data_IF_773352472527
#
_entry.id   IF_773352472527
#
_cell.length_a   1.000
_cell.length_b   1.000
_cell.length_c   1.000
_cell.angle_alpha   90.00
_cell.angle_beta   90.00
_cell.angle_gamma   90.00
#
_symmetry.space_group_name_H-M   'P 1'
#
loop_
_entity.id
_entity.type
_entity.pdbx_description
1 polymer ?
#
# COMPACT_ATOMS: atom_id res chain seq x y z
N UNK A 1 -10.02 2.36 -7.86
CA UNK A 1 -9.68 2.11 -6.98
C UNK A 1 -10.05 1.45 -6.01
N UNK A 2 -11.29 1.72 -5.67
CA UNK A 2 -11.98 0.74 -4.40
C UNK A 2 -12.12 -1.15 -5.16
N UNK A 3 -12.21 -0.77 -6.34
CA UNK A 3 -12.27 -2.33 -6.65
C UNK A 3 -10.78 -3.00 -6.06
N UNK A 4 -9.65 -2.42 -6.70
CA UNK A 4 -8.22 -2.46 -6.61
C UNK A 4 -7.23 -2.66 -4.60
N UNK A 5 -8.31 -1.70 -4.01
CA UNK A 5 -7.93 -2.00 -2.55
C UNK A 5 -8.56 -3.38 -1.82
N UNK A 6 -9.87 -3.69 -2.53
CA UNK A 6 -10.29 -4.65 -2.25
C UNK A 6 -9.87 -6.12 -2.71
N UNK A 7 -9.50 -6.21 -4.05
CA UNK A 7 -8.33 -7.30 -4.21
C UNK A 7 -7.08 -7.66 -3.76
N UNK A 8 -6.26 -6.52 -2.93
CA UNK A 8 -5.32 -6.13 -2.58
C UNK A 8 -5.40 -6.05 -0.64
N UNK A 9 -6.81 -6.72 -0.44
CA UNK A 9 -7.01 -6.66 1.21
C UNK A 9 -6.44 -8.16 1.80
N UNK A 10 -6.04 -7.87 3.30
CA UNK A 10 -5.68 -9.06 3.87
C UNK A 10 -6.55 -9.48 5.21
N UNK A 11 -7.81 -9.10 4.73
CA UNK A 11 -8.79 -9.12 5.94
C UNK A 11 -9.02 -10.83 6.72
N UNK A 12 -8.84 -11.60 5.30
CA UNK A 12 -9.60 -13.26 5.49
C UNK A 12 -7.75 -13.40 6.38
N UNK A 13 -6.43 -13.00 6.00
CA UNK A 13 -5.47 -13.71 6.30
C UNK A 13 -4.93 -13.11 7.81
N UNK A 14 -5.32 -11.64 8.28
CA UNK A 14 -5.25 -11.41 9.57
C UNK A 14 -6.42 -12.30 10.19
N UNK A 15 -7.51 -12.63 9.77
CA UNK A 15 -8.35 -13.09 10.59
C UNK A 15 -7.94 -14.39 10.89
N UNK A 16 -7.57 -15.05 9.98
CA UNK A 16 -6.86 -16.69 9.86
C UNK A 16 -5.68 -16.41 10.82
N UNK A 17 -4.49 -15.25 11.08
CA UNK A 17 -3.25 -15.19 12.08
C UNK A 17 -3.91 -15.33 13.33
N UNK A 18 -4.59 -14.13 13.41
CA UNK A 18 -5.93 -14.23 14.57
C UNK A 18 -5.98 -15.07 15.48
N UNK A 19 -6.78 -15.99 14.65
CA UNK A 19 -7.83 -17.24 15.38
C UNK A 19 -7.09 -18.92 15.07
N UNK A 20 -5.83 -18.66 14.61
CA UNK A 20 -5.04 -20.21 14.04
C UNK A 20 -4.19 -19.78 14.35
N UNK A 21 -3.09 -18.54 14.53
CA UNK A 21 -1.68 -18.66 14.21
C UNK A 21 -0.74 -18.57 13.07
N UNK A 22 -1.91 -19.33 12.19
CA UNK A 22 -1.04 -19.79 11.20
C UNK A 22 -1.26 -18.38 9.68
N UNK A 23 0.08 -18.28 9.17
CA UNK A 23 0.74 -17.16 8.34
C UNK A 23 0.87 -16.39 8.64
N UNK A 24 1.06 -15.07 8.23
CA UNK A 24 1.51 -13.47 8.45
C UNK A 24 0.86 -12.64 9.23
N UNK A 25 1.69 -12.15 10.18
CA UNK A 25 1.00 -11.00 10.82
C UNK A 25 0.40 -9.79 10.43
N UNK A 26 -0.01 -9.72 8.82
CA UNK A 26 -0.92 -8.84 7.98
C UNK A 26 -1.10 -7.58 8.96
N UNK A 27 -0.93 -6.38 8.67
CA UNK A 27 -2.13 -4.96 8.62
C UNK A 27 -2.92 -4.63 7.79
N UNK A 28 -3.77 -4.12 8.65
CA UNK A 28 -5.02 -3.33 7.14
C UNK A 28 -3.94 -2.37 6.69
N UNK A 29 -4.39 -2.25 5.25
CA UNK A 29 -3.98 -0.95 4.39
C UNK A 29 -5.29 0.30 4.46
N UNK A 30 -5.00 1.12 5.53
CA UNK A 30 -6.27 2.16 5.10
C UNK A 30 -5.37 3.54 4.67
N UNK A 31 -6.28 3.85 4.51
CA UNK A 31 -5.53 5.55 3.53
C UNK A 31 -6.89 7.03 3.48
N UNK A 32 -6.38 8.13 3.79
CA UNK A 32 -7.04 8.87 4.16
C UNK A 32 -6.97 10.07 3.30
N UNK A 33 -7.73 11.13 3.03
CA UNK A 33 -8.03 11.99 2.47
C UNK A 33 -7.55 13.10 2.95
N UNK A 34 -7.28 14.52 2.41
CA UNK A 34 -7.06 15.74 3.21
C UNK A 34 -8.34 16.60 2.73
N UNK A 35 -9.58 16.02 2.54
CA UNK A 35 -10.44 16.76 2.19
C UNK A 35 -11.41 17.22 3.59
N UNK A 36 -11.10 18.27 3.77
CA UNK A 36 -11.84 18.94 5.23
C UNK A 36 -12.93 19.96 4.80
N UNK A 37 -14.35 19.93 5.18
CA UNK A 37 -14.95 20.73 4.33
C UNK A 37 -15.18 22.26 4.18
N UNK A 38 -13.92 22.96 4.59
CA UNK A 38 -13.99 24.15 5.22
C UNK A 38 -13.03 24.84 4.26
N UNK A 39 -12.21 24.32 3.42
CA UNK A 39 -11.26 25.15 2.53
C UNK A 39 -11.01 25.10 1.42
N UNK A 40 -12.46 25.22 0.58
CA UNK A 40 -11.88 25.84 -0.52
C UNK A 40 -10.30 26.71 -0.88
N UNK A 41 -9.80 25.70 -0.64
CA UNK A 41 -8.06 26.58 -0.77
C UNK A 41 -7.36 25.75 -1.91
N UNK A 42 -7.84 25.53 -3.10
CA UNK A 42 -6.49 25.03 -4.00
C UNK A 42 -4.87 24.27 -4.15
N UNK A 43 -5.52 23.49 -2.80
CA UNK A 43 -4.09 22.76 -2.64
C UNK A 43 -5.19 20.84 -3.05
N UNK A 44 -4.28 20.42 -4.11
CA UNK A 44 -5.06 19.38 -4.61
C UNK A 44 -5.57 17.88 -3.63
N UNK A 45 -6.19 17.08 -3.87
CA UNK A 45 -6.42 15.86 -3.42
C UNK A 45 -4.89 14.78 -3.02
N UNK A 46 -4.84 15.11 -1.72
CA UNK A 46 -3.93 13.89 -1.33
C UNK A 46 -4.08 12.67 -0.74
N UNK A 47 -3.63 11.94 -1.32
CA UNK A 47 -4.33 10.09 -0.67
C UNK A 47 -3.00 10.02 -0.19
N UNK A 48 -3.32 9.53 1.42
CA UNK A 48 -2.06 9.20 2.20
C UNK A 48 -2.32 8.03 3.22
N UNK A 49 -1.59 6.93 2.84
CA UNK A 49 -1.77 6.32 4.12
C UNK A 49 -0.49 5.32 3.86
N UNK A 50 -0.22 4.06 4.97
CA UNK A 50 0.78 3.10 5.68
C UNK A 50 0.06 1.93 6.48
N UNK A 51 0.89 1.58 6.06
CA UNK A 51 0.82 -0.20 6.98
C UNK A 51 2.08 -0.74 7.42
N UNK A 52 1.99 -1.64 8.45
CA UNK A 52 3.08 -2.20 9.04
C UNK A 52 3.20 -3.10 8.11
N UNK A 53 4.43 -4.10 8.13
CA UNK A 53 4.68 -4.99 7.10
C UNK A 53 5.01 -6.21 8.09
N UNK A 54 4.39 -7.48 7.49
CA UNK A 54 4.41 -8.89 8.76
C UNK A 54 5.99 -9.00 8.97
N UNK A 55 6.32 -9.66 9.73
CA UNK A 55 7.85 -9.80 10.69
C UNK A 55 7.81 -10.64 11.62
N UNK A 56 6.66 -11.67 11.31
CA UNK A 56 6.60 -13.28 12.14
C UNK A 56 7.71 -14.07 11.87
N UNK A 57 7.89 -14.24 10.44
CA UNK A 57 8.78 -14.88 9.34
C UNK A 57 9.66 -14.11 9.06
N UNK A 58 10.79 -15.31 8.59
CA UNK A 58 11.90 -15.20 7.73
C UNK A 58 11.92 -14.09 6.46
N UNK A 59 11.10 -14.80 5.44
CA UNK A 59 10.99 -14.07 4.91
C UNK A 59 9.91 -13.31 4.64
N UNK A 60 8.66 -12.82 5.93
CA UNK A 60 7.65 -12.45 5.75
C UNK A 60 7.43 -10.69 5.70
N UNK A 61 8.70 -10.00 5.92
CA UNK A 61 8.47 -8.58 5.41
C UNK A 61 8.99 -8.45 3.83
N UNK A 62 9.43 -8.97 3.19
CA UNK A 62 9.90 -9.51 1.96
C UNK A 62 8.48 -9.82 1.17
N UNK A 63 7.58 -10.75 1.74
CA UNK A 63 6.50 -10.86 0.95
C UNK A 63 5.12 -9.83 0.91
N UNK A 64 5.43 -8.92 2.26
CA UNK A 64 4.78 -7.65 2.85
C UNK A 64 5.10 -6.97 1.53
N UNK A 65 6.09 -6.44 1.45
CA UNK A 65 6.59 -5.46 0.69
C UNK A 65 6.14 -5.62 -1.11
N UNK A 66 6.62 -7.08 -1.66
CA UNK A 66 5.99 -7.60 -2.69
C UNK A 66 4.30 -7.22 -3.09
N UNK A 67 3.69 -7.79 -2.04
CA UNK A 67 2.32 -7.14 -2.21
C UNK A 67 1.74 -5.95 -2.41
N UNK A 68 2.38 -5.31 -0.97
CA UNK A 68 1.98 -4.02 -1.50
C UNK A 68 2.61 -3.05 -2.60
N UNK A 69 3.69 -3.63 -3.09
CA UNK A 69 4.42 -2.57 -4.14
C UNK A 69 2.93 -2.64 -5.28
N UNK A 70 2.69 -4.25 -5.19
CA UNK A 70 1.74 -4.95 -6.63
C UNK A 70 0.66 -3.70 -6.74
N UNK A 71 -0.27 -3.58 -5.34
CA UNK A 71 -1.25 -2.91 -5.19
C UNK A 71 -0.99 -1.60 -5.36
N UNK A 72 -0.30 -0.79 -4.81
CA UNK A 72 0.29 1.00 -4.81
C UNK A 72 0.57 1.01 -6.04
N UNK A 73 1.39 -0.06 -7.03
CA UNK A 73 1.02 0.31 -8.78
C UNK A 73 0.02 -0.12 -9.57
N UNK A 74 -0.70 -0.78 -9.05
CA UNK A 74 -2.12 -0.32 -9.42
C UNK A 74 -2.84 0.76 -9.15
N UNK A 75 -2.73 1.18 -8.22
CA UNK A 75 -3.51 2.55 -7.38
C UNK A 75 -2.57 3.36 -8.80
N UNK A 76 -1.97 3.46 -8.32
CA UNK A 76 -0.76 4.83 -9.30
C UNK A 76 -1.61 4.80 -10.59
N UNK A 77 -0.90 3.42 -11.19
CA UNK A 77 -2.10 3.72 -12.65
C UNK A 77 -3.47 3.74 -13.00
N UNK A 78 -4.49 3.53 -11.82
CA UNK A 78 -5.88 3.85 -12.24
C UNK A 78 -5.44 5.29 -11.88
N UNK A 79 -4.74 6.48 -10.82
CA UNK A 79 -4.44 7.37 -10.61
C UNK A 79 -4.10 8.37 -11.27
N UNK A 80 -4.07 8.56 -12.31
CA UNK A 80 -2.83 9.23 -13.75
C UNK A 80 -2.87 10.38 -13.44
N UNK A 81 -2.08 11.38 -13.54
CA UNK A 81 -1.53 13.07 -13.42
C UNK A 81 -1.68 13.59 -11.74
N UNK A 82 -1.00 12.03 -11.10
CA UNK A 82 -0.93 12.58 -9.28
C UNK A 82 1.17 12.44 -9.35
N UNK A 83 1.63 12.97 -8.71
CA UNK A 83 2.46 13.27 -7.86
C UNK A 83 2.57 11.67 -6.84
N UNK A 84 3.45 10.81 -6.86
CA UNK A 84 3.52 9.68 -6.31
C UNK A 84 4.81 9.61 -5.25
N UNK A 85 4.81 9.30 -3.96
CA UNK A 85 5.54 9.11 -2.55
C UNK A 85 5.49 7.80 -2.48
N UNK A 86 6.01 6.72 -2.36
CA UNK A 86 6.50 5.76 -1.77
C UNK A 86 7.53 5.29 -1.19
N UNK A 87 7.35 4.84 0.25
CA UNK A 87 8.88 4.45 0.47
C UNK A 87 8.62 3.36 1.88
N UNK A 88 9.19 2.31 1.86
CA UNK A 88 9.10 1.01 2.95
C UNK A 88 10.49 1.78 3.89
N UNK A 89 9.88 2.17 5.05
CA UNK A 89 10.71 2.86 6.34
C UNK A 89 11.58 4.41 5.48
N UNK A 90 12.62 4.45 5.89
CA UNK A 90 13.64 5.21 4.93
C UNK A 90 13.79 5.22 3.53
N UNK A 91 13.66 3.94 2.88
CA UNK A 91 13.65 3.93 1.60
C UNK A 91 12.87 4.36 0.21
N UNK A 92 13.16 5.26 -0.49
CA UNK A 92 11.90 5.34 -1.43
C UNK A 92 12.01 4.36 -2.33
N UNK A 93 10.94 3.96 -2.61
CA UNK A 93 10.39 2.87 -3.75
C UNK A 93 10.36 3.96 -4.84
N UNK A 94 11.40 3.19 -5.85
CA UNK A 94 11.28 3.74 -7.14
C UNK A 94 10.48 2.82 -7.96
N UNK A 95 9.87 3.63 -8.99
CA UNK A 95 9.01 3.71 -9.93
C UNK A 95 9.71 3.35 -11.38
N UNK A 96 9.29 2.21 -11.85
CA UNK A 96 9.37 1.72 -13.17
C UNK A 96 8.91 2.12 -14.12
N UNK A 97 8.99 2.83 -14.94
CA UNK A 97 7.83 3.60 -16.09
C UNK A 97 8.14 2.43 -17.06
N UNK A 98 9.01 1.54 -17.07
CA UNK A 98 8.66 0.48 -18.17
C UNK A 98 7.97 -0.51 -17.93
N UNK A 99 7.73 -0.99 -16.84
CA UNK A 99 7.13 -2.08 -16.27
C UNK A 99 5.82 -1.66 -15.65
N UNK A 100 5.67 -0.31 -15.41
CA UNK A 100 4.30 0.34 -14.71
C UNK A 100 4.61 -0.25 -13.25
N UNK A 101 5.63 -0.49 -12.67
CA UNK A 101 5.68 -0.90 -11.19
C UNK A 101 6.39 -0.21 -10.23
N UNK A 102 5.84 -0.32 -8.94
CA UNK A 102 7.21 0.06 -8.15
C UNK A 102 8.15 -1.30 -7.92
N UNK A 103 9.82 -1.38 -8.27
CA UNK A 103 10.26 -2.56 -7.85
C UNK A 103 10.77 -2.42 -6.48
N UNK A 104 10.60 -3.79 -5.84
CA UNK A 104 11.14 -3.62 -4.12
C UNK A 104 12.21 -4.09 -4.08
N UNK A 105 13.09 -4.44 -5.30
CA UNK A 105 14.65 -4.89 -5.26
C UNK A 105 15.98 -3.49 -5.65
N UNK A 106 15.31 -2.39 -5.71
CA UNK A 106 15.71 -1.31 -6.53
C UNK A 106 15.96 -0.16 -5.45
#
# INVERSE_FOLDING_TARGET
MEEIVRRYCVDDQIERFLSLGAGLNWESFDFSTNLEPSRFLKKGLVLSGSTKLPDNQEDASWVGVQHWCECLSQIRISVSGCEWKVAVEDHEMRWDAVLNSYDPTL
#
